data_IF_998014202247
#
_entry.id   IF_998014202247
#
_cell.length_a   1.000
_cell.length_b   1.000
_cell.length_c   1.000
_cell.angle_alpha   90.00
_cell.angle_beta   90.00
_cell.angle_gamma   90.00
#
_symmetry.space_group_name_H-M   'P 1'
#
loop_
_entity.id
_entity.type
_entity.pdbx_description
1 polymer ?
#
# COMPACT_ATOMS: atom_id res chain seq x y z
N UNK A 1 -10.19 13.84 0.15
CA UNK A 1 -9.60 13.62 -1.29
C UNK A 1 -7.79 14.06 -0.83
N UNK A 2 -7.15 13.45 -0.99
CA UNK A 2 -5.57 14.16 -1.01
C UNK A 2 -5.13 15.10 -2.25
N UNK A 3 -4.87 16.02 -1.47
CA UNK A 3 -3.99 17.17 -2.72
C UNK A 3 -3.01 17.41 -2.36
N UNK A 4 -2.30 18.28 -3.24
CA UNK A 4 -1.00 18.57 -3.40
C UNK A 4 -0.19 18.72 -2.25
N UNK A 5 -0.96 19.67 -1.29
CA UNK A 5 -0.43 20.33 0.14
C UNK A 5 -0.21 19.53 1.11
N UNK A 6 -1.05 18.16 0.94
CA UNK A 6 -0.19 17.00 1.67
C UNK A 6 0.43 16.73 1.69
N UNK A 7 1.31 16.73 0.68
CA UNK A 7 2.82 16.37 0.28
C UNK A 7 3.52 17.14 1.18
N UNK A 8 3.59 18.78 1.56
CA UNK A 8 4.33 19.59 2.24
C UNK A 8 4.50 19.33 3.36
N UNK A 9 3.64 17.95 3.89
CA UNK A 9 4.21 17.55 5.58
C UNK A 9 5.72 16.80 5.72
N UNK A 10 6.07 16.72 4.45
CA UNK A 10 7.64 15.91 4.38
C UNK A 10 8.69 17.43 4.14
N UNK A 11 8.29 18.37 3.83
CA UNK A 11 9.39 19.61 3.93
C UNK A 11 9.53 20.05 5.43
N UNK A 12 9.10 19.41 6.68
CA UNK A 12 9.50 19.86 7.60
C UNK A 12 10.58 18.69 8.00
N UNK A 13 11.65 18.91 7.97
CA UNK A 13 12.87 18.32 8.76
C UNK A 13 13.26 17.53 10.64
N UNK A 14 12.21 18.27 11.26
CA UNK A 14 12.07 17.92 12.49
C UNK A 14 11.34 16.64 12.63
N UNK A 15 11.27 15.19 12.99
CA UNK A 15 10.63 14.76 13.76
C UNK A 15 9.36 14.88 14.59
N UNK A 16 9.17 15.97 15.39
CA UNK A 16 8.46 16.63 15.98
C UNK A 16 7.19 17.36 15.14
N UNK A 17 7.99 18.18 13.95
CA UNK A 17 6.89 19.24 12.97
C UNK A 17 6.40 18.08 12.22
N UNK A 18 7.26 17.27 11.31
CA UNK A 18 6.37 16.77 10.16
C UNK A 18 5.54 15.44 11.11
N UNK A 19 5.46 14.74 12.45
CA UNK A 19 4.46 14.27 12.81
C UNK A 19 3.35 14.94 13.22
N UNK A 20 3.55 16.38 13.57
CA UNK A 20 2.36 16.89 13.69
C UNK A 20 1.36 17.04 12.84
N UNK A 21 2.21 17.70 11.32
CA UNK A 21 1.83 17.96 9.85
C UNK A 21 0.99 16.94 9.66
N UNK A 22 1.39 15.68 9.70
CA UNK A 22 0.75 14.61 9.47
C UNK A 22 -0.25 13.92 10.03
N UNK A 23 -0.30 14.01 11.24
CA UNK A 23 -1.32 14.04 12.00
C UNK A 23 -2.65 15.04 11.74
N UNK A 24 -2.31 16.56 11.92
CA UNK A 24 -3.14 17.49 11.47
C UNK A 24 -3.97 17.32 9.99
N UNK A 25 -2.90 16.74 9.25
CA UNK A 25 -2.95 17.12 7.84
C UNK A 25 -3.69 15.83 7.18
N UNK A 26 -2.62 14.63 7.46
CA UNK A 26 -3.20 13.73 6.60
C UNK A 26 -3.85 12.72 7.03
N UNK A 27 -3.66 12.42 8.42
CA UNK A 27 -4.18 11.04 9.31
C UNK A 27 -5.58 11.01 9.35
N UNK A 28 -6.10 12.82 8.97
CA UNK A 28 -8.08 12.70 8.89
C UNK A 28 -8.53 12.19 7.22
N UNK A 29 -7.72 12.67 6.45
CA UNK A 29 -8.06 12.24 4.78
C UNK A 29 -7.65 10.65 4.60
N UNK A 30 -6.75 10.01 5.48
CA UNK A 30 -6.56 8.51 5.61
C UNK A 30 -7.34 7.88 5.93
N UNK A 31 -7.95 8.30 7.60
CA UNK A 31 -9.07 7.56 8.01
C UNK A 31 -10.70 7.54 7.61
N UNK A 32 -10.65 8.94 6.45
CA UNK A 32 -12.08 8.89 5.76
C UNK A 32 -11.87 7.91 4.44
N UNK A 33 -11.06 7.74 3.59
CA UNK A 33 -10.57 6.84 3.06
C UNK A 33 -10.49 5.19 3.42
N UNK A 34 -10.01 5.05 4.27
CA UNK A 34 -9.69 3.56 5.22
C UNK A 34 -11.05 3.20 5.45
N UNK A 35 -11.89 3.87 5.89
CA UNK A 35 -13.24 3.84 6.67
C UNK A 35 -14.10 3.60 5.56
N UNK A 36 -13.88 3.92 4.17
CA UNK A 36 -14.62 3.84 2.87
C UNK A 36 -14.28 2.38 2.53
N UNK A 37 -13.27 1.98 2.05
CA UNK A 37 -12.64 0.66 1.41
C UNK A 37 -12.24 -0.66 2.59
N UNK A 38 -12.24 -0.47 3.68
CA UNK A 38 -12.63 -1.36 5.03
C UNK A 38 -14.14 -1.96 4.93
N UNK A 39 -15.11 -0.53 4.82
CA UNK A 39 -16.46 -1.25 5.01
C UNK A 39 -16.78 -1.77 3.36
N UNK A 40 -16.48 -1.23 2.26
CA UNK A 40 -17.14 -2.03 1.46
C UNK A 40 -16.53 -3.28 1.11
N UNK A 41 -15.27 -3.55 1.41
CA UNK A 41 -14.19 -4.99 1.55
C UNK A 41 -15.07 -5.68 2.31
N UNK A 42 -15.64 -5.29 3.27
CA UNK A 42 -16.40 -5.97 4.49
C UNK A 42 -17.28 -6.79 3.81
N UNK A 43 -18.50 -5.63 2.73
CA UNK A 43 -19.99 -6.07 2.63
C UNK A 43 -19.72 -6.87 1.27
N UNK A 44 -18.13 -7.04 0.76
CA UNK A 44 -18.16 -7.75 -0.42
C UNK A 44 -17.57 -8.91 -0.26
N UNK A 45 -16.93 -9.50 1.32
CA UNK A 45 -16.98 -10.26 1.44
C UNK A 45 -17.28 -11.14 3.26
N UNK A 46 -16.96 -12.33 3.28
CA UNK A 46 -17.54 -12.61 4.58
C UNK A 46 -16.74 -12.22 5.57
N UNK A 47 -15.75 -11.44 5.27
CA UNK A 47 -14.33 -11.06 5.97
C UNK A 47 -14.48 -9.93 6.60
N UNK A 48 -14.28 -9.10 8.12
CA UNK A 48 -14.00 -8.31 8.39
C UNK A 48 -12.72 -7.61 8.12
N UNK A 49 -12.50 -6.05 7.89
CA UNK A 49 -11.60 -5.56 7.49
C UNK A 49 -11.38 -4.09 8.37
N UNK A 50 -10.29 -3.91 8.71
CA UNK A 50 -10.17 -2.77 9.32
C UNK A 50 -8.93 -1.82 8.95
N UNK A 51 -8.93 -0.64 9.47
CA UNK A 51 -8.40 0.73 9.21
C UNK A 51 -7.24 0.72 9.93
N UNK A 52 -5.72 0.88 9.83
CA UNK A 52 -4.99 1.37 10.76
C UNK A 52 -3.68 2.39 10.12
N UNK A 53 -3.79 3.28 10.80
CA UNK A 53 -3.13 4.35 9.92
C UNK A 53 -1.50 4.33 11.12
N UNK A 54 -0.31 4.60 10.33
CA UNK A 54 0.84 4.39 10.40
C UNK A 54 1.29 5.46 11.54
N UNK A 55 1.60 4.96 12.75
CA UNK A 55 1.55 5.61 13.89
C UNK A 55 3.09 6.20 14.11
N UNK A 56 4.12 5.56 13.16
CA UNK A 56 5.40 5.88 13.50
C UNK A 56 6.14 5.74 14.49
N UNK A 57 5.57 4.83 15.32
CA UNK A 57 5.95 5.05 16.74
C UNK A 57 7.43 4.58 17.24
N UNK A 58 8.31 4.03 16.04
CA UNK A 58 9.24 3.62 16.25
C UNK A 58 10.63 4.72 15.99
N UNK A 59 10.29 5.61 15.30
CA UNK A 59 11.47 7.34 15.03
C UNK A 59 11.49 7.77 16.40
N UNK A 60 12.43 8.00 16.74
CA UNK A 60 13.06 8.25 18.06
C UNK A 60 14.05 9.75 17.27
N UNK A 61 14.92 9.54 16.21
CA UNK A 61 15.48 10.35 15.67
C UNK A 61 15.33 11.35 14.08
N UNK A 62 15.18 10.47 13.22
CA UNK A 62 15.06 10.83 11.37
C UNK A 62 13.16 10.48 11.36
N UNK A 63 12.63 11.91 11.29
CA UNK A 63 11.23 12.27 10.35
C UNK A 63 10.99 10.47 9.81
N UNK A 64 9.76 10.70 9.26
CA UNK A 64 9.39 8.96 8.45
C UNK A 64 9.78 10.07 7.27
N UNK A 65 10.43 9.22 6.31
CA UNK A 65 10.38 9.52 5.18
C UNK A 65 8.89 9.30 4.52
N UNK A 66 8.12 8.97 4.40
CA UNK A 66 6.36 8.20 4.28
C UNK A 66 5.77 8.14 4.98
N UNK A 67 3.87 7.99 4.53
CA UNK A 67 3.15 7.94 5.77
C UNK A 67 1.96 7.21 5.32
N UNK A 68 1.43 6.29 5.66
CA UNK A 68 -0.06 5.19 4.98
C UNK A 68 -1.17 5.01 5.95
N UNK A 69 -1.87 4.79 5.38
CA UNK A 69 -3.04 3.59 5.90
C UNK A 69 -2.41 3.01 5.41
N UNK A 70 -2.87 1.44 6.68
CA UNK A 70 -3.03 0.42 6.21
C UNK A 70 -4.38 -0.46 6.37
N UNK A 71 -5.00 -1.56 5.36
CA UNK A 71 -6.52 -2.15 5.40
C UNK A 71 -5.85 -3.53 5.48
N UNK A 72 -6.55 -4.24 6.38
CA UNK A 72 -6.46 -5.55 6.62
C UNK A 72 -7.56 -5.96 7.36
N UNK A 73 -7.21 -7.78 7.93
CA UNK A 73 -8.33 -8.06 8.61
C UNK A 73 -7.63 -8.48 10.26
N UNK A 74 -6.73 -8.06 10.69
CA UNK A 74 -5.93 -7.82 11.65
C UNK A 74 -6.62 -6.67 12.37
N UNK A 75 -7.91 -6.58 13.32
CA UNK A 75 -8.33 -6.18 14.61
C UNK A 75 -7.29 -5.29 15.19
N UNK A 76 -6.30 -5.52 15.52
CA UNK A 76 -4.83 -4.93 16.22
C UNK A 76 -3.94 -4.98 15.83
N UNK A 77 -3.59 -5.08 14.49
CA UNK A 77 -2.41 -4.58 13.39
C UNK A 77 -2.47 -5.35 12.26
N UNK A 78 -1.84 -4.66 10.81
CA UNK A 78 -2.06 -5.59 10.26
C UNK A 78 -0.52 -5.71 9.35
N UNK A 79 0.46 -5.70 9.81
CA UNK A 79 2.01 -6.21 9.51
C UNK A 79 2.32 -7.55 9.30
N UNK A 80 1.54 -8.72 10.20
CA UNK A 80 1.54 -10.09 10.25
C UNK A 80 0.53 -10.86 9.28
N UNK A 81 -0.14 -9.85 8.26
CA UNK A 81 -1.47 -10.25 7.40
C UNK A 81 -0.78 -9.82 6.50
N UNK A 82 -1.42 -10.26 5.34
CA UNK A 82 -1.44 -9.45 3.69
C UNK A 82 -2.71 -8.27 4.22
N UNK A 83 -2.57 -7.19 3.49
CA UNK A 83 -2.86 -6.23 3.94
C UNK A 83 -2.88 -4.74 2.72
N UNK A 84 -3.86 -3.82 2.52
CA UNK A 84 -3.61 -3.08 1.07
C UNK A 84 -3.00 -1.44 2.17
N UNK A 85 -2.56 -0.69 1.53
CA UNK A 85 -1.98 0.48 2.24
C UNK A 85 -2.39 1.32 0.97
N UNK A 86 -2.67 2.56 1.38
CA UNK A 86 -2.87 4.12 0.62
C UNK A 86 -1.68 5.34 0.91
N UNK A 87 -0.69 5.54 1.21
CA UNK A 87 0.34 6.53 1.44
C UNK A 87 0.95 7.61 0.40
N UNK A 88 2.07 8.16 1.08
CA UNK A 88 2.75 8.83 0.57
C UNK A 88 3.71 9.39 0.01
N UNK A 89 4.82 9.01 -0.17
CA UNK A 89 6.35 9.66 -0.90
C UNK A 89 6.05 11.00 -0.57
N UNK A 90 7.22 11.67 -0.73
CA UNK A 90 7.45 13.37 -0.67
C UNK A 90 7.05 13.61 -2.33
N UNK A 91 7.17 12.79 -3.17
CA UNK A 91 6.83 13.17 -4.62
C UNK A 91 5.89 11.86 -4.97
N UNK A 92 5.41 11.04 -4.33
CA UNK A 92 4.05 10.36 -5.24
C UNK A 92 3.28 9.97 -4.01
N UNK A 93 1.58 9.21 -4.43
CA UNK A 93 0.71 8.83 -3.85
C UNK A 93 1.10 7.34 -4.17
N UNK A 94 1.22 6.03 -2.80
CA UNK A 94 1.36 4.87 -3.56
C UNK A 94 0.43 4.22 -2.79
N UNK A 95 -0.28 3.13 -3.85
CA UNK A 95 -1.46 2.31 -3.65
C UNK A 95 -0.91 0.56 -3.43
N UNK A 96 -1.17 0.06 -2.36
CA UNK A 96 0.05 -1.33 -2.43
C UNK A 96 -0.94 -2.42 -2.12
N UNK A 97 -0.99 -3.57 -2.77
CA UNK A 97 -1.42 -4.76 -1.60
C UNK A 97 0.41 -5.40 -1.19
N UNK A 98 0.16 -5.49 -0.01
CA UNK A 98 1.37 -5.65 0.74
C UNK A 98 1.57 -7.26 1.48
N UNK A 99 2.55 -7.20 1.44
CA UNK A 99 3.07 -8.62 2.29
C UNK A 99 4.66 -8.27 2.93
N UNK A 100 4.14 -8.12 3.85
CA UNK A 100 5.81 -7.18 4.78
C UNK A 100 6.52 -8.64 5.09
N UNK A 101 7.62 -8.11 5.69
CA UNK A 101 8.92 -9.17 6.30
C UNK A 101 8.27 -10.10 7.73
N UNK A 102 7.18 -9.01 8.21
CA UNK A 102 6.50 -9.90 9.23
C UNK A 102 5.29 -10.85 8.93
N UNK A 103 4.94 -10.77 7.73
CA UNK A 103 3.57 -11.46 7.62
C UNK A 103 3.96 -13.04 8.42
N UNK A 104 2.60 -13.30 8.85
CA UNK A 104 2.76 -14.87 9.65
C UNK A 104 2.51 -16.02 8.24
N UNK A 105 2.91 -17.08 8.31
CA UNK A 105 2.65 -18.22 7.47
C UNK A 105 3.73 -18.18 5.91
N UNK A 106 4.51 -17.08 6.12
CA UNK A 106 4.92 -16.40 4.61
C UNK A 106 5.05 -17.71 3.99
N UNK A 107 5.45 -19.14 4.07
CA UNK A 107 5.91 -19.68 2.77
C UNK A 107 4.31 -19.80 2.47
N UNK A 108 2.73 -20.11 2.90
CA UNK A 108 2.14 -20.59 1.86
C UNK A 108 1.95 -19.07 1.49
N UNK A 109 1.62 -17.75 1.91
CA UNK A 109 1.76 -16.91 0.86
C UNK A 109 2.32 -16.91 -0.56
N UNK A 110 3.91 -17.23 0.07
CA UNK A 110 4.73 -17.28 -1.31
C UNK A 110 4.32 -18.33 -2.34
N UNK A 111 3.42 -19.80 -1.50
CA UNK A 111 3.35 -20.29 -2.58
C UNK A 111 2.11 -20.09 -3.64
N UNK A 112 1.15 -19.21 -2.85
CA UNK A 112 0.19 -18.80 -3.57
C UNK A 112 0.36 -17.38 -4.23
N UNK A 113 1.78 -16.70 -3.94
CA UNK A 113 2.16 -16.00 -5.12
C UNK A 113 2.42 -16.49 -6.00
N UNK A 114 2.98 -17.49 -6.59
CA UNK A 114 3.64 -18.03 -7.22
C UNK A 114 2.56 -18.40 -8.14
N UNK A 115 1.33 -18.29 -7.76
CA UNK A 115 0.09 -18.59 -8.58
C UNK A 115 -0.15 -17.60 -9.68
N UNK A 116 -0.02 -16.38 -9.40
CA UNK A 116 -0.29 -15.30 -9.68
C UNK A 116 -0.45 -14.82 -11.22
N UNK A 117 0.88 -14.75 -11.49
CA UNK A 117 0.83 -15.07 -13.27
C UNK A 117 -0.47 -15.80 -13.95
N UNK A 118 -0.69 -17.05 -13.25
CA UNK A 118 -1.46 -18.02 -14.19
C UNK A 118 -3.06 -17.11 -13.66
N UNK A 119 -3.07 -17.18 -12.79
CA UNK A 119 -4.86 -16.44 -12.27
C UNK A 119 -5.15 -15.20 -13.29
N UNK A 120 -4.30 -14.38 -13.38
CA UNK A 120 -3.93 -12.85 -13.79
C UNK A 120 -2.63 -12.92 -15.10
N UNK A 121 -3.01 -13.24 -16.38
CA UNK A 121 -2.27 -13.28 -17.28
C UNK A 121 -1.77 -11.73 -17.74
N UNK A 122 -2.97 -11.21 -17.67
CA UNK A 122 -3.12 -9.47 -18.21
C UNK A 122 -2.48 -8.48 -17.07
N UNK A 123 -1.59 -8.97 -16.03
CA UNK A 123 -1.06 -8.36 -15.04
C UNK A 123 0.31 -7.45 -15.40
N UNK A 124 0.55 -7.82 -16.51
CA UNK A 124 1.46 -7.80 -17.42
C UNK A 124 1.90 -6.11 -18.54
N UNK A 125 0.07 -6.04 -18.56
CA UNK A 125 -0.42 -4.40 -19.28
C UNK A 125 -1.02 -4.08 -18.57
N UNK A 126 -1.36 -4.19 -17.11
CA UNK A 126 -2.31 -3.55 -16.41
C UNK A 126 -2.04 -2.12 -16.12
N UNK A 127 -0.60 -1.67 -15.97
CA UNK A 127 0.20 -0.56 -15.55
C UNK A 127 0.28 -0.89 -13.89
N UNK A 128 0.53 -2.45 -13.31
CA UNK A 128 0.44 -2.26 -11.86
C UNK A 128 2.31 -2.43 -11.64
N UNK A 129 2.81 -2.03 -10.69
CA UNK A 129 4.20 -2.21 -9.99
C UNK A 129 4.39 -2.90 -9.24
N UNK A 130 5.61 -3.29 -9.06
CA UNK A 130 5.95 -4.21 -7.88
C UNK A 130 7.23 -3.33 -6.85
N UNK A 131 7.24 -3.86 -5.91
CA UNK A 131 8.21 -3.18 -4.80
C UNK A 131 8.11 -4.27 -4.09
N UNK A 132 9.78 -4.58 -3.58
CA UNK A 132 10.49 -5.50 -2.55
C UNK A 132 10.69 -5.14 -1.10
N UNK A 133 10.67 -3.91 -0.94
CA UNK A 133 10.80 -3.47 0.23
C UNK A 133 9.90 -2.09 0.82
N UNK A 134 9.03 -2.09 1.49
CA UNK A 134 7.79 -1.14 1.93
C UNK A 134 8.68 0.48 2.04
N UNK A 135 9.67 0.17 2.99
CA UNK A 135 10.74 1.17 3.23
C UNK A 135 11.17 2.22 2.53
N UNK A 136 11.10 2.08 0.78
CA UNK A 136 12.17 2.78 -0.46
C UNK A 136 10.55 2.94 -1.00
N UNK A 137 10.90 4.21 -2.09
CA UNK A 137 10.39 4.42 -2.56
C UNK A 137 10.65 3.56 -3.87
N UNK A 138 11.63 2.83 -4.09
CA UNK A 138 12.00 2.17 -5.28
C UNK A 138 10.04 1.16 -5.81
N UNK A 139 10.23 0.86 -6.79
CA UNK A 139 9.60 -0.01 -7.63
C UNK A 139 9.47 0.02 -9.07
N UNK A 140 8.85 -1.31 -9.66
CA UNK A 140 9.08 -1.74 -11.24
C UNK A 140 8.03 -2.50 -11.28
N UNK A 141 7.84 -2.02 -12.83
CA UNK A 141 6.81 -2.46 -13.80
C UNK A 141 6.78 -3.71 -13.11
N UNK A 142 5.27 -4.28 -13.35
CA UNK A 142 4.82 -5.90 -13.60
C UNK A 142 5.47 -6.50 -14.60
N UNK A 143 5.82 -7.18 -14.47
CA UNK A 143 7.23 -7.86 -15.83
C UNK A 143 7.02 -9.60 -15.38
N UNK A 144 6.84 -10.55 -15.99
CA UNK A 144 7.32 -12.35 -15.83
C UNK A 144 8.78 -12.02 -15.09
N UNK A 145 9.67 -11.23 -15.36
CA UNK A 145 11.15 -11.30 -14.82
C UNK A 145 10.81 -10.72 -13.65
N UNK A 146 10.75 -9.42 -13.31
CA UNK A 146 10.49 -8.73 -12.20
C UNK A 146 9.66 -9.22 -10.91
N UNK A 147 8.46 -9.94 -11.37
CA UNK A 147 7.55 -10.68 -10.90
C UNK A 147 8.70 -12.27 -9.98
N UNK A 148 8.84 -12.65 -10.99
CA UNK A 148 10.03 -14.28 -10.09
C UNK A 148 11.14 -13.49 -9.28
N UNK A 149 11.44 -12.26 -10.02
CA UNK A 149 13.24 -11.80 -9.10
C UNK A 149 12.38 -11.43 -7.75
N UNK A 150 11.28 -10.64 -7.57
CA UNK A 150 10.70 -9.79 -6.74
C UNK A 150 10.14 -11.60 -5.66
N UNK A 151 9.12 -12.59 -5.93
CA UNK A 151 8.37 -13.30 -5.42
C UNK A 151 9.41 -14.45 -4.50
N UNK A 152 11.00 -14.79 -5.57
CA UNK A 152 12.07 -15.87 -5.15
C UNK A 152 12.52 -14.83 -4.04
N UNK A 153 12.92 -13.89 -3.85
CA UNK A 153 13.49 -12.90 -2.77
C UNK A 153 12.24 -13.12 -1.38
N UNK A 154 10.94 -12.97 -2.13
CA UNK A 154 10.34 -12.89 -0.46
C UNK A 154 10.24 -14.35 0.01
N UNK A 155 10.25 -15.65 -1.19
CA UNK A 155 10.49 -16.33 -0.49
C UNK A 155 11.42 -17.23 0.31
N UNK A 156 12.95 -16.76 -0.24
CA UNK A 156 13.86 -17.44 0.05
C UNK A 156 14.57 -16.45 1.56
N UNK A 157 14.31 -15.10 1.56
CA UNK A 157 14.69 -14.62 2.96
C UNK A 157 13.62 -13.44 3.75
N UNK A 158 14.51 -14.22 4.86
CA UNK A 158 13.40 -13.46 5.82
C UNK A 158 12.92 -11.61 6.36
N UNK A 159 13.80 -11.07 5.26
CA UNK A 159 13.23 -9.52 5.07
C UNK A 159 13.00 -9.44 3.51
N UNK A 160 12.86 -10.42 2.79
CA UNK A 160 11.97 -10.56 1.63
C UNK A 160 10.39 -10.10 1.92
N UNK A 161 9.70 -9.17 1.06
CA UNK A 161 8.83 -8.35 0.87
C UNK A 161 8.08 -7.86 -0.70
N UNK A 162 6.80 -8.63 -0.28
CA UNK A 162 6.14 -8.59 -1.99
C UNK A 162 5.10 -7.06 -1.98
N UNK A 163 4.75 -6.56 -2.63
CA UNK A 163 4.13 -5.24 -2.94
C UNK A 163 3.61 -5.68 -4.34
N UNK A 164 2.44 -5.35 -4.61
CA UNK A 164 1.89 -5.08 -5.71
C UNK A 164 0.76 -4.07 -5.87
N UNK A 165 0.99 -3.34 -6.71
CA UNK A 165 0.34 -2.02 -7.11
C UNK A 165 0.39 -0.76 -7.49
N UNK A 166 0.46 0.69 -7.23
CA UNK A 166 0.21 1.47 -8.48
C UNK A 166 0.82 2.86 -7.72
N UNK A 167 1.39 3.40 -8.65
CA UNK A 167 2.34 4.73 -7.75
C UNK A 167 1.91 5.71 -8.65
N UNK A 168 1.85 7.11 -8.31
CA UNK A 168 0.83 7.98 -8.92
C UNK A 168 2.49 9.55 -8.65
N UNK A 169 2.48 9.67 -9.65
CA UNK A 169 3.32 11.29 -9.09
C UNK A 169 2.59 12.32 -8.64
N UNK A 170 3.80 13.14 -7.50
CA UNK A 170 2.58 14.41 -7.40
C UNK A 170 2.47 15.18 -8.39
N UNK A 171 2.81 15.18 -9.37
CA UNK A 171 2.46 15.96 -10.71
C UNK A 171 1.21 15.81 -11.32
N UNK A 172 0.66 14.57 -11.05
CA UNK A 172 -0.58 13.89 -11.70
C UNK A 172 -1.80 15.26 -11.04
N UNK A 173 -2.65 15.14 -12.42
CA UNK A 173 -3.71 15.50 -12.28
C UNK A 173 -4.94 15.44 -11.30
N UNK A 174 -4.71 14.32 -10.88
CA UNK A 174 -5.64 13.79 -9.72
C UNK A 174 -5.58 14.24 -8.59
N UNK A 175 -4.43 15.17 -8.41
CA UNK A 175 -4.30 16.26 -6.77
C UNK A 175 -5.30 17.09 -7.32
N UNK A 176 -5.65 17.93 -8.55
CA UNK A 176 -6.90 18.65 -9.12
C UNK A 176 -8.00 18.15 -8.86
N UNK A 177 -8.44 17.14 -9.25
CA UNK A 177 -9.45 16.38 -9.65
C UNK A 177 -9.86 15.35 -8.66
N UNK A 178 -10.75 15.65 -7.83
CA UNK A 178 -11.09 14.86 -6.59
C UNK A 178 -11.89 14.14 -7.97
N UNK A 179 -12.93 13.85 -8.55
CA UNK A 179 -13.16 12.82 -9.54
C UNK A 179 -12.16 11.88 -9.77
N UNK A 180 -11.34 11.74 -10.81
CA UNK A 180 -10.35 11.25 -11.03
C UNK A 180 -9.58 10.93 -10.06
N UNK A 181 -9.19 11.26 -8.88
CA UNK A 181 -8.34 10.59 -8.03
C UNK A 181 -9.51 10.08 -7.17
N UNK A 182 -10.95 10.16 -6.88
CA UNK A 182 -11.69 8.52 -6.57
C UNK A 182 -11.81 7.65 -7.91
N UNK A 183 -11.91 8.02 -8.75
CA UNK A 183 -12.17 6.78 -9.64
C UNK A 183 -10.47 5.59 -9.87
N UNK A 184 -9.54 6.39 -9.98
CA UNK A 184 -8.08 5.80 -9.91
C UNK A 184 -8.03 4.29 -8.38
N UNK A 185 -8.58 5.64 -7.77
CA UNK A 185 -8.51 4.51 -6.45
C UNK A 185 -9.47 3.43 -6.43
N UNK A 186 -10.50 3.53 -6.86
CA UNK A 186 -11.45 2.97 -6.58
C UNK A 186 -10.93 1.56 -7.76
N UNK A 187 -10.89 1.79 -8.97
CA UNK A 187 -10.11 0.76 -9.82
C UNK A 187 -8.80 -0.03 -9.42
N UNK A 188 -7.99 0.99 -8.77
CA UNK A 188 -6.86 0.29 -7.96
C UNK A 188 -6.96 -1.23 -7.12
N UNK A 189 -8.07 -0.39 -6.30
CA UNK A 189 -8.64 -1.17 -5.12
C UNK A 189 -9.57 -2.39 -5.77
N UNK A 190 -9.97 -2.02 -6.23
CA UNK A 190 -10.74 -3.34 -7.00
C UNK A 190 -9.92 -4.37 -7.49
N UNK A 191 -9.24 -4.13 -8.30
CA UNK A 191 -8.18 -5.00 -8.56
C UNK A 191 -7.15 -5.43 -7.89
N UNK A 192 -7.00 -4.91 -7.20
CA UNK A 192 -5.90 -5.12 -5.88
C UNK A 192 -6.99 -6.11 -5.01
N UNK A 193 -8.15 -6.16 -4.64
CA UNK A 193 -9.25 -6.87 -3.66
C UNK A 193 -9.70 -8.50 -4.54
N UNK A 194 -9.24 -7.89 -5.93
CA UNK A 194 -9.31 -9.45 -6.39
C UNK A 194 -8.28 -10.61 -6.52
N UNK A 195 -6.81 -9.67 -6.10
CA UNK A 195 -5.87 -10.07 -6.24
C UNK A 195 -5.84 -11.10 -4.44
N UNK A 196 -6.34 -9.97 -4.05
CA UNK A 196 -6.21 -10.28 -2.66
C UNK A 196 -7.14 -11.81 -2.00
N UNK A 197 -8.18 -11.51 -2.57
CA UNK A 197 -9.26 -12.39 -2.47
C UNK A 197 -8.63 -14.08 -2.90
N UNK A 198 -8.29 -13.69 -4.21
CA UNK A 198 -7.97 -14.74 -4.68
C UNK A 198 -6.61 -15.78 -4.22
N UNK A 199 -5.58 -14.66 -3.65
CA UNK A 199 -4.59 -15.33 -2.87
C UNK A 199 -5.03 -15.56 -1.05
N UNK A 200 -5.62 -15.47 -0.52
CA UNK A 200 -6.44 -15.45 0.74
C UNK A 200 -6.16 -16.93 1.40
#
# INVERSE_FOLDING_TARGET
>A
MIDQQDFDVFKDPTLAGRLVLIRSQVDPKFEQIGARYATQFTQQSQFQFYVHIAKHLRRHKNPPPDTWLAIGEGKRGYKMLPHFEIGLWPNALFIWLAYLAEVDQKPVYAAKLATLPNLYPDLTTSGLMLAQDHTQPSSVPFTGTNFQKIQARFSKTKAGEFLIGRLVSLDSEIFSDAHKQVQLLDQTMAQLFQIYMALR
#
